data_IF_295792811850
#
_entry.id   IF_295792811850
#
_cell.length_a   1.000
_cell.length_b   1.000
_cell.length_c   1.000
_cell.angle_alpha   90.00
_cell.angle_beta   90.00
_cell.angle_gamma   90.00
#
_symmetry.space_group_name_H-M   'P 1'
#
loop_
_entity.id
_entity.type
_entity.pdbx_description
1 polymer ?
#
# COMPACT_ATOMS: atom_id res chain seq x y z
N UNK A 1 10.24 -1.01 -12.78
CA UNK A 1 10.44 -2.26 -12.18
C UNK A 1 9.69 -2.67 -11.13
N UNK A 2 8.91 -3.65 -10.89
CA UNK A 2 7.91 -4.09 -9.89
C UNK A 2 8.72 -4.70 -8.56
N UNK A 3 8.48 -4.01 -7.24
CA UNK A 3 8.58 -4.41 -6.23
C UNK A 3 8.82 -6.17 -6.09
N UNK A 4 9.93 -6.66 -5.85
CA UNK A 4 9.94 -8.25 -5.32
C UNK A 4 10.77 -8.16 -4.13
N UNK A 5 9.98 -7.55 -2.97
CA UNK A 5 10.77 -7.56 -1.13
C UNK A 5 11.94 -6.77 -1.72
N UNK A 6 13.05 -5.57 -2.13
CA UNK A 6 13.73 -5.46 -1.85
C UNK A 6 13.63 -3.60 -1.68
N UNK A 7 14.64 -3.02 -0.65
CA UNK A 7 14.38 -1.87 -0.35
C UNK A 7 13.23 -1.17 -0.22
N UNK A 8 11.93 -1.94 0.81
CA UNK A 8 10.76 -1.38 0.57
C UNK A 8 10.47 -0.24 1.08
N UNK A 9 11.17 0.69 2.23
CA UNK A 9 11.07 1.99 2.30
C UNK A 9 11.24 2.59 1.23
N UNK A 10 12.56 2.53 0.02
CA UNK A 10 12.26 3.27 -1.30
C UNK A 10 10.95 2.96 -1.62
N UNK A 11 10.73 1.55 -2.22
CA UNK A 11 8.96 1.41 -3.26
C UNK A 11 7.97 2.22 -2.12
N UNK A 12 7.97 2.02 -0.94
CA UNK A 12 6.78 2.99 -0.24
C UNK A 12 6.58 4.35 -0.57
N UNK A 13 8.06 4.87 -0.06
CA UNK A 13 8.02 6.60 -0.98
C UNK A 13 7.45 6.89 -2.23
N UNK A 14 8.00 5.78 -3.46
CA UNK A 14 7.53 6.17 -4.50
C UNK A 14 6.30 5.61 -4.85
N UNK A 15 5.40 5.00 -4.15
CA UNK A 15 4.52 4.59 -4.71
C UNK A 15 3.50 5.79 -3.22
N UNK A 16 3.44 6.09 -2.24
CA UNK A 16 2.96 6.92 -1.36
C UNK A 16 3.16 8.87 -2.46
N UNK A 17 4.12 8.97 -2.84
CA UNK A 17 4.14 10.22 -3.75
C UNK A 17 3.73 9.94 -5.05
N UNK A 18 3.32 8.75 -5.88
CA UNK A 18 2.43 8.75 -6.68
C UNK A 18 1.14 8.51 -6.66
N UNK A 19 0.55 7.79 -5.23
CA UNK A 19 -0.68 8.15 -5.04
C UNK A 19 -0.95 9.47 -4.77
N UNK A 20 0.00 10.26 -4.03
CA UNK A 20 -0.38 11.78 -3.62
C UNK A 20 -0.84 12.82 -5.10
N UNK A 21 0.26 12.17 -5.56
CA UNK A 21 0.11 13.20 -7.69
C UNK A 21 -1.57 12.39 -8.09
N UNK A 22 -1.59 11.65 -7.84
CA UNK A 22 -3.16 10.93 -8.61
C UNK A 22 -4.22 11.22 -7.81
N UNK A 23 -4.30 11.89 -6.37
CA UNK A 23 -5.44 12.28 -5.47
C UNK A 23 -5.52 11.11 -4.92
N UNK A 24 -5.37 10.03 -4.83
CA UNK A 24 -5.56 8.78 -4.46
C UNK A 24 -5.10 8.00 -3.49
N UNK A 25 -4.74 9.16 -2.60
CA UNK A 25 -3.29 8.96 -1.06
C UNK A 25 -4.50 8.83 0.04
N UNK A 26 -5.93 8.91 0.14
CA UNK A 26 -7.11 9.11 1.39
C UNK A 26 -7.15 8.04 1.53
N UNK A 27 -7.00 6.33 1.25
CA UNK A 27 -7.27 5.16 1.41
C UNK A 27 -6.11 4.80 2.41
N UNK A 28 -4.88 5.46 2.23
CA UNK A 28 -3.58 4.98 2.94
C UNK A 28 -3.97 5.02 4.82
N UNK A 29 -4.78 6.14 4.80
CA UNK A 29 -5.28 6.62 6.11
C UNK A 29 -6.24 5.58 6.59
N UNK A 30 -6.86 4.33 6.24
CA UNK A 30 -8.26 3.97 6.39
C UNK A 30 -9.42 4.41 6.61
N UNK A 31 -9.18 6.03 6.79
CA UNK A 31 -10.70 6.34 7.54
C UNK A 31 -11.66 7.34 6.43
N UNK A 32 -12.66 6.80 5.62
CA UNK A 32 -13.42 7.65 4.91
C UNK A 32 -13.48 9.05 5.71
N UNK A 33 -13.17 10.06 4.66
CA UNK A 33 -13.86 11.98 5.21
C UNK A 33 -15.41 11.55 5.30
N UNK A 34 -15.72 12.54 6.21
CA UNK A 34 -16.77 13.55 6.47
C UNK A 34 -17.20 14.22 5.74
N UNK A 35 -18.48 13.97 5.33
CA UNK A 35 -19.19 13.95 3.70
C UNK A 35 -19.13 13.39 2.89
N UNK A 36 -17.77 12.29 2.79
CA UNK A 36 -17.71 11.44 1.36
C UNK A 36 -18.69 10.54 1.16
N UNK A 37 -19.59 10.16 0.14
CA UNK A 37 -20.27 9.12 -0.28
C UNK A 37 -19.77 7.57 0.17
N UNK A 38 -19.94 6.62 0.08
CA UNK A 38 -19.81 5.31 0.84
C UNK A 38 -19.65 4.74 -0.73
N UNK A 39 -20.03 4.92 -2.43
CA UNK A 39 -19.86 4.23 -3.41
C UNK A 39 -18.26 5.11 -4.02
N UNK A 40 -17.79 6.53 -3.43
CA UNK A 40 -17.24 6.88 -3.87
C UNK A 40 -15.46 6.69 -3.33
N UNK A 41 -15.66 6.47 -2.01
CA UNK A 41 -15.17 6.12 -1.16
C UNK A 41 -14.66 4.57 -1.41
N UNK A 42 -15.44 3.68 -1.45
CA UNK A 42 -15.33 2.40 -2.13
C UNK A 42 -14.25 2.11 -3.28
N UNK A 43 -14.60 3.21 -4.55
CA UNK A 43 -13.79 3.43 -5.46
C UNK A 43 -12.69 3.75 -5.59
N UNK A 44 -12.78 4.77 -4.89
CA UNK A 44 -11.08 5.45 -4.50
C UNK A 44 -10.30 4.21 -3.68
N UNK A 45 -10.55 3.63 -2.69
CA UNK A 45 -10.05 2.15 -2.39
C UNK A 45 -9.57 1.55 -3.00
N UNK A 46 -10.80 0.86 -3.93
CA UNK A 46 -10.52 -0.28 -4.93
C UNK A 46 -9.35 0.67 -5.67
N UNK A 47 -9.29 1.69 -6.02
CA UNK A 47 -8.57 2.48 -7.20
C UNK A 47 -6.90 2.54 -6.95
N UNK A 48 -6.53 2.85 -5.20
CA UNK A 48 -5.60 2.90 -4.73
C UNK A 48 -4.59 1.73 -4.64
N UNK A 49 -5.88 0.37 -3.82
CA UNK A 49 -5.30 -0.81 -4.07
C UNK A 49 -4.82 -1.52 -5.04
N UNK A 50 -5.53 -1.34 -6.47
CA UNK A 50 -5.13 -1.72 -7.58
C UNK A 50 -3.96 -0.99 -8.43
N UNK A 51 -3.74 0.07 -7.95
CA UNK A 51 -2.22 0.86 -7.87
C UNK A 51 -1.33 0.30 -7.44
N UNK A 52 -1.28 0.07 -6.01
CA UNK A 52 -0.51 -0.47 -5.69
C UNK A 52 0.61 -2.34 -6.03
N UNK A 53 -0.85 -2.80 -6.30
CA UNK A 53 -0.74 -4.29 -6.45
C UNK A 53 -0.07 -4.10 -8.15
N UNK A 54 -0.41 -2.96 -8.78
CA UNK A 54 0.30 -3.42 -10.52
C UNK A 54 1.94 -3.09 -9.89
N UNK A 55 2.23 -2.30 -9.01
CA UNK A 55 3.85 -2.30 -8.63
C UNK A 55 4.62 -3.48 -7.77
N UNK A 56 3.74 -4.30 -7.92
CA UNK A 56 4.55 -5.41 -6.84
C UNK A 56 4.59 -6.70 -8.18
N UNK A 57 5.34 -7.35 -8.09
CA UNK A 57 6.04 -8.69 -8.76
C UNK A 57 5.03 -9.68 -8.18
N UNK A 58 5.14 -10.58 -9.12
CA UNK A 58 3.83 -11.53 -8.78
C UNK A 58 3.61 -12.57 -7.93
N UNK A 59 5.13 -12.35 -7.01
CA UNK A 59 4.94 -13.05 -5.76
C UNK A 59 4.68 -12.53 -4.69
N UNK A 60 5.24 -11.01 -4.73
CA UNK A 60 4.73 -10.30 -3.70
C UNK A 60 3.14 -9.92 -3.52
N UNK A 61 2.47 -9.37 -4.96
CA UNK A 61 1.44 -9.64 -4.89
C UNK A 61 0.26 -11.36 -4.81
N UNK A 62 0.32 -12.39 -5.22
CA UNK A 62 0.23 -13.16 -4.52
C UNK A 62 -0.02 -13.42 -3.17
N UNK A 63 1.00 -12.66 -2.14
CA UNK A 63 0.99 -13.11 -0.77
C UNK A 63 -0.23 -12.38 -0.13
N UNK A 64 -0.92 -10.70 -1.06
CA UNK A 64 -1.27 -10.02 -0.15
C UNK A 64 -2.70 -10.57 -1.14
N UNK A 65 -2.84 -11.22 -1.46
CA UNK A 65 -4.14 -11.30 -2.85
C UNK A 65 -5.48 -11.46 -2.01
N UNK A 66 -5.21 -11.43 -0.57
CA UNK A 66 -6.73 -11.66 0.22
C UNK A 66 -7.07 -10.44 0.74
N UNK A 67 -5.91 -9.12 1.18
CA UNK A 67 -6.38 -8.09 1.34
C UNK A 67 -7.18 -7.55 0.36
N UNK A 68 -8.95 -7.27 0.97
CA UNK A 68 -9.67 -6.03 -0.09
C UNK A 68 -9.86 -4.33 0.22
N UNK A 69 -8.74 -3.79 0.87
CA UNK A 69 -8.68 -2.56 1.11
C UNK A 69 -7.08 -2.23 1.36
N UNK A 70 -6.94 -0.69 0.90
CA UNK A 70 -5.53 -0.76 0.90
C UNK A 70 -5.07 -0.25 2.08
N UNK A 71 -5.45 0.04 2.94
CA UNK A 71 -4.94 0.18 4.38
C UNK A 71 -4.11 -1.48 4.85
N UNK A 72 -5.29 -2.51 4.64
CA UNK A 72 -5.38 -4.06 4.89
C UNK A 72 -4.19 -4.51 4.13
N UNK A 73 -3.66 -3.77 3.00
CA UNK A 73 -2.89 -4.40 2.01
C UNK A 73 -1.34 -3.69 2.47
N UNK A 74 -1.51 -2.26 2.74
CA UNK A 74 -0.20 -1.89 3.12
C UNK A 74 0.16 -2.70 4.55
N UNK A 75 -0.91 -2.44 5.37
CA UNK A 75 -0.19 -2.86 6.55
C UNK A 75 0.39 -4.39 6.30
N UNK A 76 -0.26 -5.30 5.63
CA UNK A 76 0.48 -6.62 5.09
C UNK A 76 1.63 -6.50 4.27
N UNK A 77 2.24 -5.45 3.87
CA UNK A 77 3.22 -4.89 3.20
C UNK A 77 4.06 -4.49 3.95
N UNK A 78 3.90 -4.06 4.91
CA UNK A 78 4.82 -3.42 5.95
C UNK A 78 5.23 -4.94 7.02
N UNK A 79 4.03 -5.26 7.10
CA UNK A 79 4.56 -6.63 8.18
C UNK A 79 5.45 -7.91 7.46
N UNK A 80 5.33 -7.91 5.93
CA UNK A 80 5.96 -9.05 5.39
C UNK A 80 7.54 -8.43 5.06
N UNK A 81 7.82 -6.91 4.84
CA UNK A 81 9.27 -6.59 4.39
C UNK A 81 9.57 -5.39 4.76
N UNK A 82 9.12 -4.52 6.34
CA UNK A 82 9.65 -4.28 7.21
C UNK A 82 10.40 -4.77 7.94
N UNK A 83 11.73 -5.28 7.96
CA UNK A 83 12.09 -6.14 9.45
C UNK A 83 12.41 -4.76 10.28
N UNK A 84 12.40 -5.37 11.55
CA UNK A 84 12.91 -5.16 12.69
C UNK A 84 14.27 -4.71 12.46
N UNK A 85 14.65 -3.21 12.60
CA UNK A 85 16.36 -3.35 12.23
C UNK A 85 16.81 -3.95 13.72
N UNK A 86 17.48 -5.01 13.35
CA UNK A 86 18.92 -5.62 14.19
C UNK A 86 20.06 -4.77 14.16
N UNK A 87 19.62 -3.59 14.52
CA UNK A 87 20.87 -2.70 14.49
C UNK A 87 20.59 -1.99 16.20
N UNK A 88 21.07 -3.21 16.96
CA UNK A 88 21.64 -2.29 18.30
C UNK A 88 22.50 -3.90 18.93
N UNK A 89 23.07 -4.07 18.39
CA UNK A 89 24.18 -4.97 19.06
C UNK A 89 24.84 -3.90 20.11
N UNK A 90 24.13 -4.24 21.16
CA UNK A 90 25.26 -3.71 22.10
C UNK A 90 26.54 -4.41 22.53
#
# INVERSE_FOLDING_TARGET
EKFDGVNFSFWKMQIEDYLYQKKMYQPLFGNKPKGMKDEYWTLLDKQALRVICLTLSRNAAFNIGKETTTTSLMVALFSMYEKPSTSNKV
#
